data_IF_599607781460
#
_entry.id   IF_599607781460
#
_cell.length_a   1.000
_cell.length_b   1.000
_cell.length_c   1.000
_cell.angle_alpha   90.00
_cell.angle_beta   90.00
_cell.angle_gamma   90.00
#
_symmetry.space_group_name_H-M   'P 1'
#
loop_
_entity.id
_entity.type
_entity.pdbx_description
1 polymer ?
#
# COMPACT_ATOMS: atom_id res chain seq x y z
N UNK A 1 -32.09 -2.65 -14.70
CA UNK A 1 -30.77 -2.21 -14.46
C UNK A 1 -30.34 -1.59 -13.50
N UNK A 2 -30.24 -2.53 -12.68
CA UNK A 2 -29.63 -2.41 -11.35
C UNK A 2 -29.03 -0.97 -11.13
N UNK A 3 -29.02 -0.47 -9.93
CA UNK A 3 -28.29 0.84 -9.65
C UNK A 3 -26.59 0.53 -9.50
N UNK A 4 -26.20 -0.34 -8.93
CA UNK A 4 -24.58 -0.73 -8.61
C UNK A 4 -25.03 -2.35 -8.80
N UNK A 5 -23.45 -2.27 -9.62
CA UNK A 5 -22.91 -3.94 -9.16
C UNK A 5 -22.05 -3.82 -8.93
N UNK A 6 -21.77 -4.54 -7.18
CA UNK A 6 -20.37 -5.15 -6.46
C UNK A 6 -19.85 -5.82 -7.08
N UNK A 7 -18.12 -6.02 -7.23
CA UNK A 7 -17.79 -6.86 -7.58
C UNK A 7 -16.47 -7.43 -6.96
N UNK A 8 -16.42 -8.48 -5.96
CA UNK A 8 -15.51 -8.28 -5.22
C UNK A 8 -14.79 -9.80 -6.50
N UNK A 9 -13.26 -9.76 -5.82
CA UNK A 9 -12.47 -10.60 -6.21
C UNK A 9 -11.83 -11.59 -5.35
N UNK A 10 -12.06 -12.49 -5.15
CA UNK A 10 -10.99 -13.41 -4.33
C UNK A 10 -9.97 -14.27 -4.58
N UNK A 11 -9.19 -15.16 -3.18
CA UNK A 11 -7.86 -15.09 -3.63
C UNK A 11 -7.46 -15.94 -2.22
N UNK A 12 -8.26 -17.34 -1.80
CA UNK A 12 -8.00 -17.80 -0.57
C UNK A 12 -8.14 -16.50 0.69
N UNK A 13 -8.91 -16.04 0.77
CA UNK A 13 -9.91 -15.06 2.35
C UNK A 13 -11.03 -15.31 2.68
N UNK A 14 -11.33 -16.37 2.76
CA UNK A 14 -12.32 -17.24 3.26
C UNK A 14 -13.06 -16.31 4.50
N UNK A 15 -12.94 -15.75 5.30
CA UNK A 15 -13.03 -14.91 6.96
C UNK A 15 -13.20 -13.53 6.20
N UNK A 16 -12.35 -13.03 5.64
CA UNK A 16 -12.65 -11.60 4.82
C UNK A 16 -13.69 -11.32 4.17
N UNK A 17 -13.64 -12.52 3.34
CA UNK A 17 -15.20 -12.42 2.19
C UNK A 17 -16.67 -12.89 2.83
N UNK A 18 -16.47 -13.65 3.90
CA UNK A 18 -17.78 -13.48 4.52
C UNK A 18 -17.85 -12.45 5.81
N UNK A 19 -16.54 -11.30 5.58
CA UNK A 19 -17.13 -10.79 6.60
C UNK A 19 -17.74 -9.24 5.45
N UNK A 20 -17.10 -9.33 4.37
CA UNK A 20 -17.20 -8.34 3.67
C UNK A 20 -19.07 -7.71 2.71
N UNK A 21 -18.99 -9.79 2.55
CA UNK A 21 -20.62 -10.46 1.96
C UNK A 21 -21.94 -9.43 2.86
N UNK A 22 -21.69 -10.12 4.61
CA UNK A 22 -21.98 -9.77 5.20
C UNK A 22 -22.27 -7.82 5.54
N UNK A 23 -21.39 -7.17 5.59
CA UNK A 23 -21.41 -5.83 5.43
C UNK A 23 -22.01 -5.17 3.82
N UNK A 24 -21.67 -5.94 3.04
CA UNK A 24 -22.79 -5.72 1.68
C UNK A 24 -23.87 -5.91 2.32
N UNK A 25 -24.14 -7.08 2.63
CA UNK A 25 -26.22 -7.73 2.64
C UNK A 25 -26.96 -6.40 3.51
N UNK A 26 -26.48 -5.84 4.46
CA UNK A 26 -26.40 -4.95 5.23
C UNK A 26 -26.60 -3.30 4.63
N UNK A 27 -25.31 -3.09 3.83
CA UNK A 27 -25.63 -1.82 2.98
C UNK A 27 -26.31 -1.27 1.90
N UNK A 28 -26.83 -2.99 1.62
CA UNK A 28 -27.75 -3.02 -0.18
C UNK A 28 -28.90 -3.23 -0.16
N UNK A 29 -29.36 -2.79 1.71
CA UNK A 29 -31.05 -3.39 1.98
C UNK A 29 -32.06 -1.97 1.36
N UNK A 30 -32.18 -1.49 1.26
CA UNK A 30 -32.79 -0.12 0.37
C UNK A 30 -32.59 0.12 -0.87
N UNK A 31 -31.64 -1.17 -1.58
CA UNK A 31 -30.49 -0.29 -2.65
C UNK A 31 -31.12 -1.52 -4.11
N UNK A 32 -31.20 -1.43 -5.29
CA UNK A 32 -31.28 -2.19 -6.36
C UNK A 32 -29.51 -2.57 -6.84
N UNK A 33 -29.27 -3.58 -5.79
CA UNK A 33 -27.98 -3.77 -6.61
C UNK A 33 -27.68 -5.35 -6.27
N UNK A 34 -26.66 -5.23 -7.57
CA UNK A 34 -26.17 -7.01 -7.49
C UNK A 34 -24.89 -7.50 -7.59
N UNK A 35 -24.25 -8.79 -6.53
CA UNK A 35 -23.45 -8.88 -6.50
C UNK A 35 -22.79 -9.44 -6.74
N UNK A 36 -21.35 -9.49 -7.16
CA UNK A 36 -20.45 -10.72 -8.17
C UNK A 36 -19.56 -11.35 -6.98
N UNK A 37 -19.19 -12.36 -7.25
CA UNK A 37 -18.13 -13.06 -6.49
C UNK A 37 -16.90 -13.82 -7.57
N UNK A 38 -15.78 -13.06 -8.11
CA UNK A 38 -15.08 -13.62 -8.67
C UNK A 38 -13.94 -14.58 -7.81
N UNK A 39 -13.80 -15.96 -7.86
CA UNK A 39 -13.08 -16.86 -7.34
C UNK A 39 -12.10 -16.94 -8.33
N UNK A 40 -10.27 -16.70 -7.51
CA UNK A 40 -9.09 -17.08 -8.30
C UNK A 40 -8.62 -18.37 -8.31
N UNK A 41 -9.86 -19.67 -8.03
CA UNK A 41 -9.15 -20.52 -7.72
C UNK A 41 -8.68 -21.21 -6.34
N UNK A 42 -9.57 -20.42 -5.51
CA UNK A 42 -9.30 -20.87 -4.47
C UNK A 42 -9.10 -22.16 -3.34
N UNK A 43 -8.54 -22.56 -2.52
CA UNK A 43 -8.75 -23.56 -1.71
C UNK A 43 -9.33 -23.94 -0.22
N UNK A 44 -9.65 -22.82 0.04
CA UNK A 44 -9.75 -22.56 1.64
C UNK A 44 -11.54 -22.68 1.71
N UNK A 45 -12.54 -23.25 0.86
CA UNK A 45 -13.89 -23.20 0.75
C UNK A 45 -14.34 -22.04 0.98
N UNK A 46 -13.68 -21.06 0.08
CA UNK A 46 -14.93 -20.29 0.40
C UNK A 46 -15.98 -20.18 -0.74
N UNK A 47 -16.23 -20.88 -2.04
CA UNK A 47 -16.93 -20.50 -2.54
C UNK A 47 -17.81 -21.36 -1.79
N UNK A 48 -17.91 -23.05 -1.23
CA UNK A 48 -19.11 -23.55 -0.45
C UNK A 48 -19.63 -22.38 0.85
N UNK A 49 -18.52 -21.55 1.51
CA UNK A 49 -19.26 -20.81 2.19
C UNK A 49 -20.20 -19.89 1.10
N UNK A 50 -19.61 -19.21 0.60
CA UNK A 50 -20.82 -18.00 -0.35
C UNK A 50 -22.11 -18.85 -0.68
N UNK A 51 -21.71 -20.45 -1.76
CA UNK A 51 -23.30 -20.90 -1.79
C UNK A 51 -23.98 -20.83 -1.17
N UNK A 52 -23.37 -21.67 0.49
CA UNK A 52 -24.52 -21.91 1.52
C UNK A 52 -24.92 -20.67 2.08
N UNK A 53 -24.48 -19.85 2.33
CA UNK A 53 -24.71 -18.31 3.04
C UNK A 53 -25.11 -17.06 2.52
N UNK A 54 -25.01 -17.49 0.87
CA UNK A 54 -25.15 -15.84 0.44
C UNK A 54 -25.75 -16.31 -1.24
N UNK A 55 -27.03 -16.89 -0.80
CA UNK A 55 -27.13 -17.58 -2.12
C UNK A 55 -27.73 -16.52 -3.02
N UNK A 56 -27.92 -15.20 -2.93
CA UNK A 56 -28.30 -14.18 -3.49
C UNK A 56 -27.37 -13.31 -4.24
N UNK A 57 -25.74 -14.01 -3.91
CA UNK A 57 -24.39 -13.73 -4.38
C UNK A 57 -24.11 -14.57 -5.91
N UNK A 58 -23.81 -13.54 -7.23
CA UNK A 58 -23.91 -14.31 -8.36
C UNK A 58 -22.13 -15.16 -8.20
N UNK A 59 -21.75 -16.02 -8.68
CA UNK A 59 -20.33 -16.45 -8.58
C UNK A 59 -19.57 -16.61 -9.81
N UNK A 60 -18.69 -16.33 -9.91
CA UNK A 60 -17.66 -16.95 -11.46
C UNK A 60 -16.25 -17.79 -10.75
N UNK A 61 -15.87 -18.59 -10.80
CA UNK A 61 -15.12 -19.46 -10.72
C UNK A 61 -14.03 -20.03 -11.54
N UNK A 62 -13.06 -19.47 -11.15
CA UNK A 62 -11.71 -19.49 -12.15
C UNK A 62 -11.26 -20.30 -11.61
N UNK A 63 -10.63 -21.35 -13.21
CA UNK A 63 -9.49 -22.89 -12.96
C UNK A 63 -8.55 -22.17 -12.14
N UNK A 64 -8.21 -21.54 -12.70
CA UNK A 64 -6.69 -20.57 -12.24
C UNK A 64 -6.64 -19.01 -11.67
N UNK A 65 -5.55 -18.51 -11.06
CA UNK A 65 -5.91 -16.85 -10.48
C UNK A 65 -5.12 -16.29 -11.56
N UNK A 66 -5.70 -15.51 -12.20
CA UNK A 66 -6.36 -14.46 -13.30
C UNK A 66 -5.63 -13.28 -13.26
N UNK A 67 -5.77 -12.80 -11.88
CA UNK A 67 -5.07 -11.53 -11.17
C UNK A 67 -6.55 -10.67 -11.07
N UNK A 68 -5.95 -9.79 -10.88
CA UNK A 68 -6.95 -8.63 -10.26
C UNK A 68 -8.01 -8.19 -11.53
N UNK A 69 -6.89 -7.29 -13.02
CA UNK A 69 -8.22 -6.92 -13.62
C UNK A 69 -8.56 -7.90 -14.28
N UNK A 70 -8.34 -8.77 -14.88
CA UNK A 70 -9.15 -9.42 -15.20
C UNK A 70 -10.17 -10.45 -15.17
N UNK A 71 -10.13 -10.85 -13.90
CA UNK A 71 -11.26 -11.33 -12.80
C UNK A 71 -12.23 -10.38 -12.32
N UNK A 72 -11.83 -9.00 -12.38
CA UNK A 72 -13.13 -7.85 -12.74
C UNK A 72 -13.57 -7.65 -13.51
N UNK A 73 -13.12 -7.84 -14.73
CA UNK A 73 -13.53 -7.71 -16.27
C UNK A 73 -14.36 -8.70 -16.46
N UNK A 74 -14.91 -9.94 -15.40
CA UNK A 74 -15.91 -11.03 -16.15
C UNK A 74 -16.95 -11.09 -15.34
N UNK A 75 -17.28 -10.04 -14.38
CA UNK A 75 -18.24 -9.27 -13.81
C UNK A 75 -18.83 -8.56 -14.18
N UNK A 76 -17.37 -7.28 -14.67
CA UNK A 76 -18.54 -6.40 -14.88
C UNK A 76 -19.15 -6.13 -16.40
N UNK A 77 -18.16 -6.67 -17.54
CA UNK A 77 -18.84 -7.57 -18.14
C UNK A 77 -20.01 -8.65 -18.65
N UNK A 78 -20.50 -9.15 -17.52
CA UNK A 78 -21.65 -9.49 -17.20
C UNK A 78 -22.88 -8.29 -16.50
N UNK A 79 -22.16 -7.62 -16.03
CA UNK A 79 -22.97 -6.75 -14.94
C UNK A 79 -23.82 -5.58 -15.70
N UNK A 80 -25.34 -5.16 -15.48
CA UNK A 80 -25.79 -4.51 -15.84
C UNK A 80 -26.85 -3.77 -14.83
N UNK A 81 -25.75 -2.11 -14.64
CA UNK A 81 -26.16 -1.49 -13.37
C UNK A 81 -25.57 0.20 -13.95
N UNK A 82 -25.71 0.73 -13.35
CA UNK A 82 -25.31 2.63 -13.46
C UNK A 82 -24.34 2.93 -13.17
N UNK A 83 -24.33 1.99 -11.80
CA UNK A 83 -22.71 1.99 -11.53
C UNK A 83 -21.92 0.79 -10.77
N UNK A 84 -20.57 0.84 -11.19
CA UNK A 84 -19.43 -0.76 -10.94
C UNK A 84 -18.99 -0.14 -9.47
N UNK A 85 -18.79 -1.40 -8.58
CA UNK A 85 -17.98 -0.91 -7.23
C UNK A 85 -17.31 -2.45 -7.42
N UNK A 86 -15.90 -1.78 -7.58
CA UNK A 86 -14.75 -2.50 -7.58
C UNK A 86 -14.75 -2.60 -5.89
N UNK A 87 -14.68 -4.07 -5.26
CA UNK A 87 -14.41 -3.77 -3.77
C UNK A 87 -13.93 -5.23 -3.55
N UNK A 88 -12.59 -4.82 -2.83
CA UNK A 88 -11.59 -5.73 -1.98
C UNK A 88 -12.48 -6.69 -1.04
N UNK A 89 -11.70 -7.83 -0.57
CA UNK A 89 -12.46 -8.82 -0.10
C UNK A 89 -12.24 -8.54 1.27
N UNK A 90 -11.43 -7.74 1.89
CA UNK A 90 -11.10 -7.64 2.89
C UNK A 90 -11.19 -6.38 3.58
N UNK A 91 -12.31 -5.96 3.41
CA UNK A 91 -12.87 -4.48 3.53
C UNK A 91 -14.17 -4.47 3.86
N UNK A 92 -14.62 -3.70 4.95
CA UNK A 92 -15.98 -3.94 5.41
C UNK A 92 -16.99 -2.40 5.48
N UNK A 93 -17.72 -2.65 4.93
CA UNK A 93 -18.78 -1.16 4.71
C UNK A 93 -19.55 -0.86 6.06
N UNK A 94 -19.84 0.41 6.21
CA UNK A 94 -20.71 0.73 7.33
C UNK A 94 -22.36 0.76 6.02
N UNK A 95 -23.26 0.78 6.84
CA UNK A 95 -24.40 0.70 6.40
C UNK A 95 -25.36 1.50 5.22
N UNK A 96 -24.76 3.17 5.66
CA UNK A 96 -24.82 4.22 4.47
C UNK A 96 -23.81 3.98 3.71
N UNK A 97 -22.83 3.48 3.93
CA UNK A 97 -21.88 3.50 2.66
C UNK A 97 -22.57 3.64 1.05
N UNK A 98 -22.93 2.49 0.63
CA UNK A 98 -23.50 2.28 -0.87
C UNK A 98 -24.38 3.44 -1.25
N UNK A 99 -25.34 3.78 -0.32
CA UNK A 99 -26.51 5.00 -0.55
C UNK A 99 -25.88 6.51 -0.76
N UNK A 100 -24.80 6.35 0.22
CA UNK A 100 -24.55 7.80 0.46
C UNK A 100 -23.59 8.16 -0.88
N UNK A 101 -22.95 7.07 -1.29
CA UNK A 101 -21.97 7.11 -2.89
C UNK A 101 -22.53 7.21 -3.87
N UNK A 102 -23.41 6.87 -4.07
CA UNK A 102 -24.77 6.55 -5.33
C UNK A 102 -25.28 8.03 -5.79
N UNK A 103 -26.00 8.45 -4.02
CA UNK A 103 -26.61 9.69 -4.23
C UNK A 103 -25.21 10.82 -4.51
N UNK A 104 -24.29 10.84 -3.94
CA UNK A 104 -23.26 11.82 -4.50
C UNK A 104 -22.81 11.57 -6.30
N UNK A 105 -23.12 10.88 -6.39
CA UNK A 105 -22.68 10.39 -7.87
C UNK A 105 -23.98 10.78 -8.77
N UNK A 106 -24.96 10.37 -8.71
CA UNK A 106 -26.64 11.12 -8.84
C UNK A 106 -26.16 12.39 -9.25
N UNK A 107 -25.87 13.32 -7.98
CA UNK A 107 -25.98 14.52 -8.14
C UNK A 107 -24.89 15.53 -8.52
N UNK A 108 -23.17 14.71 -8.74
CA UNK A 108 -22.13 15.04 -9.67
C UNK A 108 -22.13 14.34 -11.42
N UNK A 109 -22.93 14.48 -11.88
CA UNK A 109 -22.34 14.25 -13.20
C UNK A 109 -21.07 14.11 -14.47
N UNK A 110 -20.27 14.70 -13.61
CA UNK A 110 -18.78 14.95 -14.20
C UNK A 110 -17.62 14.12 -13.06
N UNK A 111 -17.85 13.04 -12.09
CA UNK A 111 -17.66 12.34 -11.60
C UNK A 111 -17.79 10.91 -12.64
N UNK A 112 -16.17 10.73 -12.95
CA UNK A 112 -16.24 9.68 -13.07
C UNK A 112 -15.96 8.29 -12.46
N UNK A 113 -15.57 8.76 -11.05
CA UNK A 113 -14.73 7.78 -10.21
C UNK A 113 -15.19 8.44 -8.70
N UNK A 114 -15.16 7.15 -7.97
CA UNK A 114 -15.18 7.69 -6.55
C UNK A 114 -14.72 6.31 -5.78
N UNK A 115 -13.63 7.37 -4.57
CA UNK A 115 -13.16 6.74 -3.61
C UNK A 115 -13.57 6.86 -2.09
N UNK A 116 -13.41 6.07 -1.02
CA UNK A 116 -14.12 6.83 0.21
C UNK A 116 -12.88 6.74 1.33
N UNK A 117 -13.17 7.34 2.35
CA UNK A 117 -12.34 7.57 3.66
C UNK A 117 -11.72 5.65 3.89
N UNK A 118 -10.90 5.55 4.38
CA UNK A 118 -10.46 3.95 4.65
C UNK A 118 -9.66 4.06 5.87
N UNK A 119 -9.87 3.08 6.46
CA UNK A 119 -9.25 3.00 8.06
C UNK A 119 -8.75 1.22 8.01
N UNK A 120 -7.42 1.19 9.16
CA UNK A 120 -7.08 -0.25 9.37
C UNK A 120 -8.04 -0.40 10.42
N UNK A 121 -7.21 -1.73 10.70
CA UNK A 121 -8.51 -2.68 11.69
C UNK A 121 -7.98 -1.91 12.91
N UNK A 122 -7.30 -1.02 13.01
CA UNK A 122 -7.33 -0.11 14.39
C UNK A 122 -7.31 0.93 14.59
N UNK A 123 -8.36 1.28 13.46
CA UNK A 123 -9.18 3.06 13.41
C UNK A 123 -8.14 3.76 12.39
N UNK A 124 -6.72 3.27 12.54
CA UNK A 124 -5.49 4.47 11.74
C UNK A 124 -6.25 4.73 10.35
N UNK A 125 -6.57 5.71 9.72
CA UNK A 125 -6.40 6.54 8.67
C UNK A 125 -5.15 6.06 7.18
N UNK A 126 -5.50 5.17 6.70
CA UNK A 126 -5.01 4.91 5.51
C UNK A 126 -4.90 5.81 4.19
N UNK A 127 -3.57 6.40 4.07
CA UNK A 127 -3.23 7.39 3.08
C UNK A 127 -3.57 7.11 1.89
N UNK A 128 -3.37 5.56 1.32
CA UNK A 128 -4.00 5.35 -0.14
C UNK A 128 -5.47 5.42 -0.61
N UNK A 129 -6.54 6.16 0.87
CA UNK A 129 -7.51 6.58 0.42
C UNK A 129 -7.75 7.40 -0.52
N UNK A 130 -6.64 8.96 -0.96
CA UNK A 130 -6.13 9.72 -1.94
C UNK A 130 -4.61 9.83 -2.39
N UNK A 131 -4.45 9.80 -3.61
CA UNK A 131 -2.87 9.31 -4.19
C UNK A 131 -2.88 10.34 -5.29
N UNK A 132 -1.71 10.39 -5.42
CA UNK A 132 -1.32 11.77 -6.58
C UNK A 132 -0.94 10.83 -7.64
N UNK A 133 -0.61 10.52 -9.05
CA UNK A 133 -0.45 9.51 -9.88
C UNK A 133 1.30 9.63 -9.41
N UNK A 134 2.31 8.35 -9.50
CA UNK A 134 3.40 8.11 -9.31
C UNK A 134 4.49 8.31 -10.47
N UNK A 135 4.65 10.21 -10.50
CA UNK A 135 4.94 10.42 -11.26
C UNK A 135 6.70 10.46 -10.91
N UNK A 136 7.95 10.33 -11.41
CA UNK A 136 9.16 10.04 -11.57
C UNK A 136 9.35 11.15 -10.38
N UNK A 137 9.34 12.23 -9.98
CA UNK A 137 9.49 13.38 -9.05
C UNK A 137 8.90 12.71 -8.07
N UNK A 138 7.25 12.68 -7.85
CA UNK A 138 6.52 12.06 -7.18
C UNK A 138 7.56 10.36 -5.98
N UNK A 139 8.11 9.83 -6.71
CA UNK A 139 8.84 8.84 -5.96
C UNK A 139 10.51 8.94 -5.76
N UNK A 140 10.86 10.05 -6.43
CA UNK A 140 12.24 10.51 -6.06
C UNK A 140 11.96 11.05 -4.78
N UNK A 141 10.76 12.04 -4.56
CA UNK A 141 10.83 12.64 -3.39
C UNK A 141 10.12 11.64 -1.93
N UNK A 142 9.54 10.64 -2.30
CA UNK A 142 9.54 9.53 -1.49
C UNK A 142 10.34 8.51 -1.36
N UNK A 143 11.71 8.41 -1.99
CA UNK A 143 12.64 7.83 -1.62
C UNK A 143 13.69 8.48 -0.99
N UNK A 144 13.72 9.57 -1.67
CA UNK A 144 14.77 10.66 -0.71
C UNK A 144 14.43 10.87 1.05
N UNK A 145 13.17 10.75 1.12
CA UNK A 145 12.96 11.08 2.47
C UNK A 145 12.29 12.65 2.46
N UNK A 146 12.06 13.02 1.36
CA UNK A 146 12.00 14.45 1.66
C UNK A 146 10.50 14.65 1.15
N UNK A 147 9.49 13.38 1.44
CA UNK A 147 7.85 13.85 1.26
C UNK A 147 7.88 12.76 2.84
N UNK A 148 8.35 12.45 3.57
CA UNK A 148 8.25 12.45 5.18
C UNK A 148 8.41 13.37 5.84
N UNK A 149 9.87 14.37 5.77
CA UNK A 149 10.17 15.60 6.45
C UNK A 149 9.02 16.63 5.82
N UNK A 150 8.40 16.61 5.13
CA UNK A 150 7.34 17.48 3.95
C UNK A 150 5.95 17.33 3.90
N UNK A 151 5.02 16.32 4.64
CA UNK A 151 4.49 15.97 3.90
C UNK A 151 3.03 16.48 3.77
N UNK A 152 3.45 17.74 4.32
CA UNK A 152 1.83 18.81 4.08
C UNK A 152 2.09 19.71 2.71
N UNK A 153 3.86 19.85 1.79
CA UNK A 153 3.98 20.09 0.58
C UNK A 153 2.92 19.62 -0.23
N UNK A 154 2.35 20.61 -0.77
CA UNK A 154 2.01 20.17 -2.29
C UNK A 154 2.87 19.44 -3.34
N UNK A 155 4.04 19.78 -3.09
CA UNK A 155 5.18 19.42 -3.78
C UNK A 155 5.90 18.10 -3.23
N UNK A 156 6.28 18.26 -2.05
CA UNK A 156 7.10 16.50 -1.26
C UNK A 156 5.79 15.38 -0.84
N UNK A 157 4.61 16.29 -0.79
CA UNK A 157 3.93 15.46 0.02
C UNK A 157 2.46 14.69 -1.08
N UNK A 158 3.06 14.86 -2.72
CA UNK A 158 1.64 14.51 -3.59
C UNK A 158 1.62 13.69 -3.90
N UNK A 159 2.30 12.53 -3.51
CA UNK A 159 1.97 10.99 -4.19
C UNK A 159 0.82 10.69 -2.70
N UNK A 160 0.96 11.28 -1.45
CA UNK A 160 0.06 10.62 -0.67
C UNK A 160 -1.46 11.76 -0.18
N UNK A 161 -1.24 13.45 -1.29
CA UNK A 161 -1.70 14.51 -1.04
C UNK A 161 -2.06 14.51 0.40
N UNK A 162 -0.91 14.21 1.12
CA UNK A 162 -0.94 14.60 3.06
C UNK A 162 -0.98 15.95 3.27
N UNK A 163 -1.57 17.28 2.14
CA UNK A 163 -2.07 18.25 2.44
C UNK A 163 -3.20 18.37 2.06
N UNK A 164 -4.35 17.46 1.88
CA UNK A 164 -5.41 17.60 1.78
C UNK A 164 -5.77 16.91 2.84
N UNK A 165 -7.04 17.97 3.56
CA UNK A 165 -8.09 16.95 4.72
C UNK A 165 -8.30 15.63 4.24
N UNK A 166 -8.42 14.97 5.67
CA UNK A 166 -8.81 13.28 5.11
C UNK A 166 -10.25 13.41 5.86
N UNK A 167 -10.96 14.73 5.70
CA UNK A 167 -12.26 14.75 6.52
C UNK A 167 -12.86 15.85 5.30
N UNK A 168 -12.20 15.98 4.48
CA UNK A 168 -12.71 17.11 2.58
C UNK A 168 -13.10 15.93 1.47
N UNK A 169 -14.26 16.40 0.75
CA UNK A 169 -13.98 16.24 -0.41
C UNK A 169 -13.17 16.38 -1.35
N UNK A 170 -12.70 16.01 -1.67
CA UNK A 170 -11.54 16.63 -2.64
C UNK A 170 -11.30 15.92 -4.22
N UNK A 171 -11.29 16.33 -5.18
CA UNK A 171 -10.74 15.71 -6.43
C UNK A 171 -9.26 15.22 -6.15
N UNK A 172 -8.74 13.59 -6.37
CA UNK A 172 -7.47 13.02 -6.74
C UNK A 172 -7.37 12.20 -7.87
N UNK A 173 -5.70 12.31 -8.00
CA UNK A 173 -5.22 12.01 -9.34
C UNK A 173 -5.62 10.27 -9.05
N UNK A 174 -5.95 9.52 -8.41
CA UNK A 174 -5.59 7.79 -8.24
C UNK A 174 -6.85 7.45 -6.70
N UNK A 175 -7.57 6.60 -7.23
CA UNK A 175 -8.67 6.03 -6.60
C UNK A 175 -8.02 4.50 -6.10
N UNK A 176 -8.29 4.40 -4.88
CA UNK A 176 -7.73 3.08 -4.52
C UNK A 176 -8.77 1.84 -4.84
N UNK A 177 -8.02 0.94 -5.64
CA UNK A 177 -8.88 -0.29 -5.93
C UNK A 177 -9.41 -1.44 -4.60
N UNK A 178 -8.79 -0.82 -3.72
CA UNK A 178 -10.10 -1.39 -2.81
C UNK A 178 -11.18 -0.92 -2.16
N UNK A 179 -11.78 0.17 -2.78
CA UNK A 179 -13.01 0.80 -2.85
C UNK A 179 -13.29 1.70 -4.13
N UNK A 180 -13.66 1.09 -5.38
CA UNK A 180 -13.53 2.15 -6.36
C UNK A 180 -14.90 1.82 -7.37
N UNK A 181 -15.76 3.08 -6.94
CA UNK A 181 -17.25 3.15 -7.29
C UNK A 181 -16.64 3.91 -8.91
N UNK A 182 -17.43 3.22 -10.14
CA UNK A 182 -16.87 3.81 -11.16
C UNK A 182 -18.51 3.98 -12.46
N UNK A 183 -18.68 4.69 -12.55
CA UNK A 183 -19.86 5.27 -14.12
C UNK A 183 -19.52 3.94 -14.90
N UNK A 184 -20.59 3.37 -15.32
CA UNK A 184 -21.12 2.51 -16.46
C UNK A 184 -20.45 3.23 -17.49
N UNK A 185 -21.26 4.16 -17.70
CA UNK A 185 -21.03 5.18 -19.18
C UNK A 185 -19.59 5.03 -19.59
N UNK A 186 -18.96 6.12 -18.60
CA UNK A 186 -17.83 6.20 -18.52
C UNK A 186 -16.94 4.99 -18.50
N UNK A 187 -17.07 3.69 -17.84
CA UNK A 187 -16.05 2.67 -18.66
C UNK A 187 -16.92 2.08 -19.97
N UNK A 188 -17.88 2.34 -20.48
CA UNK A 188 -17.99 2.41 -21.73
C UNK A 188 -17.20 3.14 -22.78
N UNK A 189 -16.83 4.13 -22.11
CA UNK A 189 -16.31 5.04 -23.04
C UNK A 189 -15.10 4.56 -23.28
N UNK A 190 -14.19 4.85 -22.09
CA UNK A 190 -12.59 4.70 -21.53
C UNK A 190 -12.19 3.04 -21.77
N UNK A 191 -12.88 2.42 -21.55
CA UNK A 191 -12.65 0.70 -21.28
C UNK A 191 -12.33 0.55 -19.93
N UNK A 192 -12.59 -1.01 -19.81
CA UNK A 192 -12.26 -1.51 -18.36
C UNK A 192 -11.16 -1.40 -17.95
N UNK A 193 -10.45 -2.32 -16.69
CA UNK A 193 -9.43 -2.52 -16.48
C UNK A 193 -8.77 -3.02 -17.60
N UNK A 194 -7.14 -2.64 -17.34
CA UNK A 194 -6.25 -2.61 -18.64
C UNK A 194 -5.65 -4.14 -18.25
N UNK A 195 -5.68 -5.52 -18.70
CA UNK A 195 -5.63 -6.84 -18.22
C UNK A 195 -3.90 -7.19 -18.16
N UNK A 196 -3.19 -6.41 -19.19
CA UNK A 196 -1.62 -6.57 -18.88
C UNK A 196 -1.41 -6.10 -17.19
N UNK A 197 -2.19 -5.38 -16.48
CA UNK A 197 -1.76 -5.27 -15.07
C UNK A 197 -2.51 -6.81 -14.13
N UNK A 198 -1.63 -7.56 -13.95
CA UNK A 198 -1.74 -8.84 -12.98
C UNK A 198 -2.42 -8.35 -11.84
N UNK A 199 -1.61 -7.57 -10.95
CA UNK A 199 -1.70 -7.14 -10.08
C UNK A 199 -1.47 -5.62 -9.53
N UNK A 200 -1.54 -4.52 -8.60
CA UNK A 200 -1.58 -3.30 -8.88
C UNK A 200 -1.06 -2.41 -10.42
N UNK A 201 -1.21 -1.02 -10.08
CA UNK A 201 -1.39 -0.43 -11.72
C UNK A 201 -2.66 -0.38 -12.36
N UNK A 202 -3.60 -1.18 -12.34
CA UNK A 202 -4.99 -1.01 -12.52
C UNK A 202 -5.69 -0.08 -12.38
N UNK A 203 -5.59 0.16 -11.10
CA UNK A 203 -6.34 1.26 -10.19
C UNK A 203 -5.78 2.85 -10.79
N UNK A 204 -4.39 2.81 -11.07
CA UNK A 204 -4.03 4.45 -11.55
C UNK A 204 -4.03 4.39 -13.12
N UNK A 205 -4.22 3.23 -13.72
CA UNK A 205 -4.31 3.13 -15.53
C UNK A 205 -5.55 4.08 -15.65
N UNK A 206 -6.93 3.06 -14.87
CA UNK A 206 -8.11 3.26 -14.97
C UNK A 206 -8.32 5.27 -14.11
N UNK A 207 -7.56 5.11 -13.00
CA UNK A 207 -7.84 6.56 -12.69
C UNK A 207 -7.32 8.00 -14.03
N UNK A 208 -6.43 7.19 -13.93
CA UNK A 208 -5.79 8.19 -15.04
C UNK A 208 -6.90 8.35 -16.75
N UNK A 209 -7.07 7.57 -17.06
CA UNK A 209 -8.06 7.20 -18.11
C UNK A 209 -9.49 8.01 -17.87
N UNK A 210 -9.79 8.10 -16.61
CA UNK A 210 -10.98 8.80 -16.47
C UNK A 210 -10.83 9.98 -16.28
N UNK A 211 -9.59 10.54 -15.98
CA UNK A 211 -9.20 12.20 -15.92
C UNK A 211 -8.85 12.39 -17.48
N UNK A 212 -8.16 11.87 -18.13
CA UNK A 212 -7.63 12.20 -19.46
C UNK A 212 -9.22 12.50 -20.56
N UNK A 213 -10.11 11.47 -20.11
CA UNK A 213 -12.04 11.72 -20.73
C UNK A 213 -12.24 13.01 -20.04
N UNK A 214 -11.81 13.83 -19.37
CA UNK A 214 -12.51 15.09 -18.80
C UNK A 214 -13.30 14.94 -17.57
N UNK A 215 -13.72 13.74 -17.31
CA UNK A 215 -14.06 13.38 -15.71
C UNK A 215 -12.99 13.20 -14.39
N UNK A 216 -13.66 13.77 -13.22
CA UNK A 216 -12.72 13.83 -11.73
C UNK A 216 -13.19 12.52 -11.41
N UNK A 217 -11.67 11.81 -10.70
CA UNK A 217 -11.96 11.40 -9.33
C UNK A 217 -12.23 11.50 -8.28
N UNK A 218 -12.86 11.54 -7.21
CA UNK A 218 -12.97 11.90 -6.02
C UNK A 218 -13.10 10.96 -4.71
N UNK A 219 -12.50 11.83 -4.07
CA UNK A 219 -12.23 11.31 -2.37
C UNK A 219 -13.49 11.74 -1.74
N UNK A 220 -14.05 10.93 -1.44
CA UNK A 220 -15.54 11.41 -0.69
C UNK A 220 -15.56 10.70 0.73
N UNK A 221 -15.03 11.20 2.20
CA UNK A 221 -14.83 10.86 3.08
C UNK A 221 -16.24 10.96 3.85
N UNK A 222 -17.34 11.36 3.67
CA UNK A 222 -19.02 11.40 4.27
C UNK A 222 -19.08 9.83 4.94
N UNK A 223 -18.48 8.93 4.38
CA UNK A 223 -18.62 7.58 4.69
C UNK A 223 -17.32 6.73 4.89
N UNK A 224 -16.81 5.96 5.95
CA UNK A 224 -15.76 4.96 6.36
C UNK A 224 -15.96 3.97 6.19
N UNK A 225 -14.85 3.30 5.50
CA UNK A 225 -14.77 1.63 5.60
C UNK A 225 -13.60 1.47 6.24
N UNK A 226 -13.54 0.19 7.14
CA UNK A 226 -12.11 -0.91 7.02
C UNK A 226 -11.71 -1.06 6.31
N UNK A 227 -10.70 -1.36 6.47
CA UNK A 227 -9.44 -2.01 4.69
C UNK A 227 -8.69 -2.77 5.97
N UNK A 228 -8.66 -3.70 6.08
CA UNK A 228 -7.30 -4.74 6.58
C UNK A 228 -6.18 -5.08 5.82
N UNK A 229 -6.02 -4.65 4.55
CA UNK A 229 -5.15 -4.72 3.89
C UNK A 229 -3.95 -5.44 4.59
N UNK A 230 -3.82 -6.33 2.80
CA UNK A 230 -3.21 -6.94 2.50
C UNK A 230 -3.43 -8.85 3.18
N UNK A 231 -4.33 -8.89 3.53
CA UNK A 231 -4.54 -10.55 4.03
C UNK A 231 -4.54 -11.42 2.69
N UNK A 232 -4.90 -10.67 1.48
CA UNK A 232 -4.93 -11.70 0.35
C UNK A 232 -3.18 -11.61 -0.31
N UNK A 233 -2.65 -10.92 -0.04
CA UNK A 233 -1.07 -10.62 -0.15
C UNK A 233 0.12 -10.76 0.49
N UNK A 234 0.70 -11.41 0.90
CA UNK A 234 2.28 -11.81 1.70
C UNK A 234 3.21 -10.24 1.19
N UNK A 235 3.22 -8.83 2.04
CA UNK A 235 4.22 -7.87 1.20
C UNK A 235 5.37 -8.12 1.51
N UNK A 236 6.05 -9.12 2.24
CA UNK A 236 7.20 -9.03 2.32
C UNK A 236 7.98 -9.87 1.32
N UNK A 237 7.06 -10.31 0.71
CA UNK A 237 8.10 -11.18 -0.46
C UNK A 237 8.85 -10.42 -1.56
N UNK A 238 9.67 -11.04 -1.77
CA UNK A 238 10.48 -10.39 -3.03
C UNK A 238 9.76 -10.16 -4.66
N UNK A 239 8.46 -10.76 -4.85
CA UNK A 239 8.20 -11.23 -5.62
C UNK A 239 6.41 -10.02 -5.67
N UNK A 240 5.83 -9.63 -4.63
CA UNK A 240 5.48 -8.00 -4.14
C UNK A 240 6.13 -7.53 -4.73
N UNK A 241 7.89 -6.61 -4.41
CA UNK A 241 7.94 -5.55 -4.93
C UNK A 241 8.40 -5.98 -6.42
N UNK A 242 8.95 -6.81 -6.81
CA UNK A 242 8.91 -6.74 -8.51
C UNK A 242 7.48 -6.91 -9.16
N UNK A 243 6.43 -7.34 -8.91
CA UNK A 243 4.84 -7.20 -9.31
C UNK A 243 4.88 -5.31 -9.49
N UNK A 244 4.69 -4.75 -8.22
CA UNK A 244 4.55 -3.41 -7.51
C UNK A 244 5.26 -2.69 -8.57
N UNK A 245 6.73 -3.26 -8.60
CA UNK A 245 7.41 -1.98 -10.14
C UNK A 245 7.52 -2.14 -11.74
N UNK A 246 7.06 -3.42 -11.99
CA UNK A 246 6.72 -3.83 -12.94
C UNK A 246 5.55 -3.16 -13.76
N UNK A 247 4.54 -3.00 -12.83
CA UNK A 247 2.90 -2.28 -12.85
C UNK A 247 3.43 -0.81 -13.35
N UNK A 248 4.05 -0.53 -12.68
CA UNK A 248 5.00 1.40 -12.46
C UNK A 248 5.32 1.57 -13.56
N UNK A 249 6.52 0.39 -14.68
CA UNK A 249 6.91 0.25 -15.70
C UNK A 249 5.94 0.33 -16.51
N UNK A 250 5.01 -0.37 -16.74
CA UNK A 250 4.04 -0.76 -17.51
C UNK A 250 3.57 0.40 -17.76
N UNK A 251 2.63 0.88 -16.76
CA UNK A 251 2.16 2.31 -16.68
C UNK A 251 2.56 3.31 -17.43
N UNK A 252 4.16 3.81 -17.22
CA UNK A 252 4.62 4.36 -18.16
C UNK A 252 4.60 4.29 -19.09
N UNK A 253 5.38 3.10 -19.92
CA UNK A 253 5.22 2.70 -21.53
C UNK A 253 4.23 3.16 -21.86
N UNK A 254 3.10 2.99 -21.26
CA UNK A 254 1.45 3.14 -21.68
C UNK A 254 1.34 4.51 -22.19
N UNK A 255 1.74 5.26 -21.18
CA UNK A 255 0.92 6.58 -20.95
C UNK A 255 2.22 7.99 -21.15
N UNK A 256 3.51 7.70 -21.30
CA UNK A 256 4.39 8.36 -21.66
C UNK A 256 5.24 8.06 -22.86
N UNK A 257 5.56 9.20 -22.84
CA UNK A 257 6.62 8.90 -24.89
C UNK A 257 7.51 8.35 -24.57
N UNK A 258 7.98 7.50 -25.04
CA UNK A 258 9.20 5.97 -24.99
C UNK A 258 10.50 6.86 -24.29
N UNK A 259 11.04 7.56 -24.38
CA UNK A 259 11.75 8.87 -24.24
C UNK A 259 11.65 9.40 -22.18
N UNK A 260 10.93 9.71 -21.66
CA UNK A 260 9.91 9.50 -20.68
C UNK A 260 10.01 8.12 -20.09
N UNK A 261 9.26 7.47 -20.58
CA UNK A 261 9.47 6.03 -20.21
C UNK A 261 10.57 5.29 -19.49
N UNK A 262 11.52 5.31 -20.18
CA UNK A 262 13.10 5.23 -20.51
C UNK A 262 13.51 5.80 -19.31
N UNK A 263 12.78 6.68 -19.10
CA UNK A 263 14.01 7.87 -17.89
C UNK A 263 13.31 7.61 -16.58
N UNK A 264 12.10 6.94 -16.59
CA UNK A 264 10.82 6.46 -15.29
C UNK A 264 11.36 4.96 -15.19
N UNK A 265 11.45 4.06 -16.11
CA UNK A 265 12.17 2.80 -15.99
C UNK A 265 13.74 2.88 -15.43
N UNK A 266 14.73 3.92 -15.83
CA UNK A 266 15.73 3.70 -15.36
C UNK A 266 16.11 4.14 -13.69
N UNK A 267 15.49 5.44 -13.46
CA UNK A 267 14.72 5.71 -11.69
C UNK A 267 14.53 4.94 -10.78
N UNK A 268 13.25 4.15 -11.29
CA UNK A 268 12.62 3.03 -10.63
C UNK A 268 14.40 2.08 -10.39
N UNK A 269 14.50 1.52 -10.93
CA UNK A 269 15.42 0.02 -11.20
C UNK A 269 16.83 0.81 -10.12
N UNK A 270 16.89 1.89 -10.01
CA UNK A 270 18.09 2.65 -9.19
C UNK A 270 17.64 2.88 -8.29
N UNK A 271 16.28 2.91 -8.15
CA UNK A 271 15.72 2.89 -6.48
C UNK A 271 15.65 1.70 -6.25
N UNK A 272 15.49 0.79 -7.04
CA UNK A 272 15.04 -0.40 -6.28
C UNK A 272 17.06 -0.84 -5.81
N UNK A 273 17.79 -1.16 -6.49
CA UNK A 273 19.24 -1.24 -6.30
C UNK A 273 19.67 -0.68 -5.21
N UNK A 274 19.50 1.21 -4.90
CA UNK A 274 19.79 1.49 -3.91
C UNK A 274 18.96 1.09 -2.89
N UNK A 275 17.99 0.78 -2.07
CA UNK A 275 17.38 0.43 -1.71
C UNK A 275 17.93 -1.11 -1.07
N UNK A 276 17.95 -1.98 -1.96
CA UNK A 276 18.49 -3.24 -1.74
C UNK A 276 19.84 -3.04 -0.86
N UNK A 277 20.44 -1.93 -1.66
CA UNK A 277 22.37 -1.35 -1.19
C UNK A 277 21.86 -1.32 0.40
N UNK A 278 21.12 0.19 0.83
CA UNK A 278 20.74 0.45 1.91
C UNK A 278 20.38 -0.45 2.73
N UNK A 279 19.73 -1.62 2.48
CA UNK A 279 19.11 -2.49 3.23
C UNK A 279 20.22 -3.54 4.12
N UNK A 280 21.00 -3.48 2.81
CA UNK A 280 22.35 -4.53 3.23
C UNK A 280 23.46 -4.07 4.49
N UNK A 281 23.44 -2.73 3.55
CA UNK A 281 24.25 -1.64 4.62
C UNK A 281 23.95 -2.25 6.11
N UNK A 282 22.74 -1.18 6.10
CA UNK A 282 21.71 -1.87 7.10
C UNK A 282 21.80 -2.76 8.33
N UNK A 283 21.75 -4.08 7.23
CA UNK A 283 21.67 -5.22 8.21
C UNK A 283 23.30 -5.40 8.54
N UNK A 284 23.69 -5.13 7.74
CA UNK A 284 25.63 -5.12 8.39
C UNK A 284 25.98 -4.14 9.50
N UNK A 285 25.74 -3.18 9.09
CA UNK A 285 25.69 -2.34 10.77
C UNK A 285 24.88 -2.44 11.70
N UNK A 286 23.44 -3.21 11.34
CA UNK A 286 22.78 -3.60 12.65
C UNK A 286 23.53 -4.72 13.39
N UNK A 287 23.97 -5.43 13.09
CA UNK A 287 24.83 -7.11 13.74
C UNK A 287 26.08 -6.34 14.43
N UNK A 288 27.02 -5.15 14.18
CA UNK A 288 28.16 -4.58 14.37
C UNK A 288 28.01 -3.43 15.31
N UNK A 289 26.65 -3.16 15.43
CA UNK A 289 26.03 -1.82 16.11
C UNK A 289 26.23 -2.46 17.34
N UNK A 290 25.80 -3.47 18.11
CA UNK A 290 25.65 -3.90 19.24
C UNK A 290 27.03 -4.55 20.00
N UNK A 291 27.83 -5.18 19.37
CA UNK A 291 29.14 -5.37 19.67
C UNK A 291 30.04 -4.23 19.73
N UNK A 292 29.76 -3.05 19.46
CA UNK A 292 30.47 -2.05 19.05
C UNK A 292 29.79 -1.01 20.33
N UNK A 293 28.55 -1.23 20.90
CA UNK A 293 28.70 -0.69 22.32
C UNK A 293 28.94 -1.09 22.86
N UNK A 294 28.98 -2.48 23.11
CA UNK A 294 29.49 -3.34 23.94
C UNK A 294 30.79 -2.52 24.70
N UNK A 295 31.25 -3.11 23.15
CA UNK A 295 33.09 -2.35 23.36
C UNK A 295 33.58 -1.15 23.71
N UNK A 296 32.45 0.02 23.27
CA UNK A 296 32.55 1.14 23.92
C UNK A 296 32.38 0.93 25.95
N UNK A 297 31.03 0.48 25.71
CA UNK A 297 31.45 0.81 27.52
C UNK A 297 31.46 0.23 28.04
N UNK A 298 32.26 -0.75 27.66
CA UNK A 298 33.08 -1.84 28.77
C UNK A 298 34.76 -0.69 28.68
N UNK A 299 34.97 -0.19 27.40
CA UNK A 299 36.08 0.93 27.27
C UNK A 299 36.14 1.47 28.00
N UNK A 300 34.96 2.36 27.97
CA UNK A 300 35.03 3.87 28.95
C UNK A 300 35.16 3.77 30.53
N UNK A 301 34.11 2.66 30.66
CA UNK A 301 34.17 1.95 31.89
C UNK A 301 35.26 2.15 32.61
N UNK A 302 36.48 0.80 31.87
CA UNK A 302 37.53 0.30 32.23
C UNK A 302 38.20 1.68 32.55
N UNK A 303 38.38 3.00 31.86
CA UNK A 303 39.00 3.81 31.52
C UNK A 303 38.89 5.11 32.79
N UNK A 304 37.22 4.95 32.60
CA UNK A 304 37.50 5.78 33.95
C UNK A 304 37.24 5.26 35.23
N UNK A 305 37.56 3.80 35.42
CA UNK A 305 37.57 3.36 36.50
C UNK A 305 39.08 3.28 37.30
N UNK A 306 40.02 3.07 36.03
CA UNK A 306 41.80 3.10 36.10
C UNK A 306 41.82 5.04 36.38
N UNK A 307 41.30 5.45 35.56
CA UNK A 307 41.77 7.36 36.42
C UNK A 307 41.16 7.21 37.01
N UNK A 308 40.13 7.04 37.62
CA UNK A 308 39.57 7.08 39.29
C UNK A 308 40.89 6.41 40.63
N UNK A 309 41.12 5.35 40.15
CA UNK A 309 42.02 4.77 40.99
C UNK A 309 43.30 5.08 40.89
N UNK A 310 43.75 5.61 39.73
CA UNK A 310 45.19 6.70 39.73
C UNK A 310 45.31 7.57 40.36
N UNK A 311 44.09 8.80 40.53
CA UNK A 311 43.81 10.02 41.11
C UNK A 311 43.89 9.39 42.69
N UNK A 312 43.08 8.94 43.04
CA UNK A 312 42.96 8.53 44.79
C UNK A 312 43.49 7.55 45.57
N UNK A 313 43.94 6.39 44.52
CA UNK A 313 44.62 5.57 45.55
C UNK A 313 45.93 4.81 45.05
N UNK A 314 46.67 5.59 44.20
CA UNK A 314 48.23 5.37 43.75
C UNK A 314 48.73 6.79 44.44
N UNK A 315 50.26 6.14 44.97
CA UNK A 315 51.21 7.60 45.02
C UNK A 315 52.10 7.81 43.82
N UNK A 316 51.96 7.41 42.73
CA UNK A 316 52.40 7.36 41.44
C UNK A 316 51.70 7.53 40.46
N UNK A 317 51.49 9.18 40.07
CA UNK A 317 50.91 9.76 39.20
C UNK A 317 51.10 9.20 37.78
N UNK A 318 50.40 9.23 37.19
CA UNK A 318 50.72 8.70 35.34
C UNK A 318 51.26 7.06 35.73
N UNK A 319 50.98 6.12 36.55
CA UNK A 319 51.14 5.08 36.97
C UNK A 319 51.11 3.94 35.69
N UNK A 320 50.17 4.02 34.68
CA UNK A 320 49.74 3.79 33.38
C UNK A 320 50.37 4.54 32.57
N UNK A 321 51.06 4.60 31.39
CA UNK A 321 50.77 5.52 29.87
C UNK A 321 50.03 6.05 29.55
N UNK A 322 50.29 6.86 28.76
CA UNK A 322 48.73 7.14 27.98
C UNK A 322 48.31 5.64 26.54
N UNK A 323 49.96 5.82 26.04
CA UNK A 323 49.89 4.45 25.17
C UNK A 323 48.83 3.62 25.22
N UNK A 324 49.44 3.05 27.52
CA UNK A 324 48.66 1.77 27.59
C UNK A 324 46.73 1.58 27.20
N UNK A 325 45.92 2.99 27.40
CA UNK A 325 45.00 2.92 27.26
C UNK A 325 44.50 2.96 25.91
N UNK A 326 45.35 3.83 25.16
CA UNK A 326 45.09 3.59 23.83
C UNK A 326 45.00 2.63 22.88
N UNK A 327 45.92 1.77 23.55
CA UNK A 327 46.04 0.48 22.22
C UNK A 327 46.50 -0.57 23.13
N UNK A 328 46.76 -1.05 24.49
CA UNK A 328 46.54 -2.19 25.17
C UNK A 328 44.73 -2.10 25.44
N UNK A 329 44.31 -1.26 25.92
CA UNK A 329 42.93 -2.35 27.10
C UNK A 329 42.17 -2.21 26.00
N UNK A 330 42.21 -1.06 24.49
CA UNK A 330 41.23 -1.21 23.25
C UNK A 330 41.56 -2.90 22.60
N UNK A 331 42.40 -3.33 22.75
CA UNK A 331 42.74 -4.46 22.22
C UNK A 331 42.23 -5.59 23.27
N UNK A 332 42.21 -5.66 24.30
CA UNK A 332 42.32 -6.38 25.51
C UNK A 332 40.55 -6.42 25.53
N UNK A 333 39.92 -5.15 25.31
CA UNK A 333 38.26 -5.46 25.37
C UNK A 333 37.91 -5.34 24.23
N UNK A 334 38.71 -5.21 22.64
CA UNK A 334 38.20 -6.27 21.43
C UNK A 334 38.09 -7.87 22.09
N UNK A 335 39.72 -8.00 22.25
CA UNK A 335 39.59 -9.70 21.73
C UNK A 335 38.09 -10.47 22.90
N UNK A 336 37.75 -9.70 24.38
CA UNK A 336 36.90 -10.02 25.26
C UNK A 336 35.47 -10.01 24.43
N UNK A 337 35.43 -9.43 23.89
CA UNK A 337 33.80 -8.93 23.97
C UNK A 337 33.43 -9.81 21.83
N UNK A 338 34.40 -10.09 21.11
CA UNK A 338 34.42 -11.23 19.69
C UNK A 338 34.26 -11.99 21.00
N UNK A 339 34.86 -12.33 21.73
CA UNK A 339 34.98 -14.19 22.56
C UNK A 339 33.29 -14.36 22.92
N UNK A 340 32.92 -13.36 23.25
CA UNK A 340 31.18 -13.54 23.83
C UNK A 340 29.89 -13.40 22.99
N UNK A 341 30.52 -12.82 21.33
CA UNK A 341 29.42 -12.58 20.16
C UNK A 341 30.05 -14.10 19.43
#
# INVERSE_FOLDING_TARGET
MHQLSIVIVNYNVKHFLEQVLYSVESASQSLDVETWVVDNNSVDGSMEMVESKFPWVKTIINKENLGFSKANNQAILKSKSRYVLLLNPDTVLQEDTLAKCIDYMDKNSDVGGLGVRMIDGKGCFLPESKRGLPTPKAAFYKMSGLAALFPKSREFGRYHMKYLSEWETNEVDVLAGAFMMLRNDVLAEIGLLDEQFFMYGEDIDLSYRITLAGYKNIYFPETTIIHYKGESTKKKSVNYVKVFYNAMVLFAQKHYSAQRAGRFAFWIHLAIYLRAALALVWRGASKIWVPFMDFLIVYLGYFGIARYWEAYHKFVPNFYPIDYYLFHVPAYVFIAVIAIF
#
